data_IF_660773035089
#
_entry.id   IF_660773035089
#
_cell.length_a   1.000
_cell.length_b   1.000
_cell.length_c   1.000
_cell.angle_alpha   90.00
_cell.angle_beta   90.00
_cell.angle_gamma   90.00
#
_symmetry.space_group_name_H-M   'P 1'
#
loop_
_entity.id
_entity.type
_entity.pdbx_description
1 polymer ?
#
# COMPACT_ATOMS: atom_id res chain seq x y z
N UNK A 1 -47.11 24.59 -1.38
CA UNK A 1 -47.41 24.98 -0.18
C UNK A 1 -47.14 23.25 0.28
N UNK A 2 -46.63 23.55 1.48
CA UNK A 2 -46.87 22.65 2.72
C UNK A 2 -45.18 22.72 3.11
N UNK A 3 -45.01 23.39 4.80
CA UNK A 3 -43.79 23.43 5.27
C UNK A 3 -44.22 22.19 6.53
N UNK A 4 -43.00 21.71 6.72
CA UNK A 4 -42.48 21.17 8.00
C UNK A 4 -41.18 21.08 8.00
N UNK A 5 -40.32 22.28 9.41
CA UNK A 5 -40.52 22.28 10.27
C UNK A 5 -40.00 20.87 10.89
N UNK A 6 -38.89 20.73 11.74
CA UNK A 6 -38.37 21.05 12.43
C UNK A 6 -37.95 19.82 13.96
N UNK A 7 -37.46 19.20 14.40
CA UNK A 7 -37.15 19.24 15.57
C UNK A 7 -35.55 18.59 15.97
N UNK A 8 -35.10 20.00 17.23
CA UNK A 8 -33.86 20.06 17.70
C UNK A 8 -34.18 19.27 19.11
N UNK A 9 -33.03 18.09 19.47
CA UNK A 9 -33.40 17.71 21.05
C UNK A 9 -31.78 17.83 21.25
N UNK A 10 -31.48 18.90 22.02
CA UNK A 10 -30.57 19.24 23.05
C UNK A 10 -31.05 18.20 24.51
N UNK A 11 -30.07 17.66 24.87
CA UNK A 11 -29.82 17.46 26.12
C UNK A 11 -28.90 16.63 26.74
N UNK A 12 -28.01 16.60 27.86
CA UNK A 12 -27.45 17.77 28.91
C UNK A 12 -27.08 16.75 29.73
N UNK A 13 -25.71 17.28 30.10
CA UNK A 13 -24.74 17.38 31.30
C UNK A 13 -25.52 16.88 32.24
N UNK A 14 -24.73 15.81 32.74
CA UNK A 14 -24.28 15.71 33.93
C UNK A 14 -22.80 14.88 34.91
N UNK A 15 -22.41 15.79 35.01
CA UNK A 15 -21.44 16.13 35.99
C UNK A 15 -21.41 15.40 37.59
N UNK A 16 -20.53 14.63 37.98
CA UNK A 16 -20.28 13.99 39.38
C UNK A 16 -18.89 13.98 40.01
N UNK A 17 -18.88 14.90 40.34
CA UNK A 17 -17.26 15.12 41.30
C UNK A 17 -17.38 14.27 42.21
N UNK A 18 -16.09 13.88 43.03
CA UNK A 18 -16.17 13.56 44.69
C UNK A 18 -15.43 11.74 44.78
N UNK A 19 -14.45 11.92 45.65
CA UNK A 19 -13.47 12.28 46.41
C UNK A 19 -12.18 11.83 46.90
N UNK A 20 -10.86 11.95 47.16
CA UNK A 20 -10.03 12.25 48.30
C UNK A 20 -10.31 10.39 48.57
N UNK A 21 -8.62 10.11 48.92
CA UNK A 21 -8.61 8.84 49.98
C UNK A 21 -7.27 8.62 49.90
N UNK A 22 -6.38 9.42 50.61
CA UNK A 22 -4.69 9.78 51.55
C UNK A 22 -4.67 7.98 51.92
N UNK A 23 -3.51 7.41 52.19
CA UNK A 23 -2.35 7.57 53.26
C UNK A 23 -1.43 6.27 53.10
N UNK A 24 -0.24 6.69 52.91
CA UNK A 24 1.21 6.55 53.92
C UNK A 24 1.80 5.46 53.72
N UNK A 25 3.08 4.77 53.34
CA UNK A 25 4.61 4.64 53.49
C UNK A 25 4.46 3.67 54.92
N UNK A 26 5.45 2.92 54.64
CA UNK A 26 6.19 3.16 55.78
C UNK A 26 7.58 2.11 54.96
N UNK A 27 8.67 2.58 55.26
CA UNK A 27 10.24 1.41 55.16
C UNK A 27 10.62 0.83 55.74
N UNK A 28 11.49 -0.43 55.55
CA UNK A 28 12.74 -1.03 56.77
C UNK A 28 13.16 -1.76 55.73
N UNK A 29 14.29 -1.54 55.11
CA UNK A 29 16.13 -1.52 55.58
C UNK A 29 16.80 -3.25 55.81
N UNK A 30 17.54 -2.99 54.58
CA UNK A 30 18.80 -3.82 55.53
C UNK A 30 18.67 -5.25 55.27
N UNK A 31 19.87 -5.99 54.81
CA UNK A 31 20.86 -6.63 56.05
C UNK A 31 21.72 -7.39 54.63
N UNK A 32 23.06 -6.72 54.54
CA UNK A 32 24.14 -7.46 53.51
C UNK A 32 24.33 -8.56 54.55
N UNK A 33 24.74 -9.55 53.73
CA UNK A 33 25.79 -10.59 54.38
C UNK A 33 26.64 -11.26 52.98
N UNK A 34 27.95 -11.27 53.14
CA UNK A 34 29.49 -11.54 52.31
C UNK A 34 29.60 -12.88 52.73
N UNK A 35 30.59 -13.69 51.90
CA UNK A 35 31.36 -14.62 51.70
C UNK A 35 30.97 -16.17 51.31
N UNK A 36 31.60 -16.78 50.33
CA UNK A 36 32.92 -17.52 50.37
C UNK A 36 33.19 -17.67 48.98
N UNK A 37 34.57 -17.19 48.36
CA UNK A 37 35.67 -18.28 47.46
C UNK A 37 35.50 -19.60 47.80
N UNK A 38 35.22 -20.26 46.60
CA UNK A 38 35.92 -21.44 46.31
C UNK A 38 36.05 -21.54 44.66
N UNK A 39 37.38 -22.06 44.26
CA UNK A 39 38.18 -22.13 43.06
C UNK A 39 37.92 -23.72 43.05
N UNK A 40 37.27 -23.75 41.89
CA UNK A 40 37.55 -25.17 41.33
C UNK A 40 37.82 -24.78 39.48
N UNK A 41 39.13 -25.00 39.64
CA UNK A 41 39.14 -25.31 37.85
C UNK A 41 38.76 -26.35 37.48
N UNK A 42 37.62 -25.78 36.25
CA UNK A 42 37.77 -26.94 34.80
C UNK A 42 38.08 -26.25 33.36
N UNK A 43 38.53 -27.54 32.99
CA UNK A 43 39.14 -27.13 31.38
C UNK A 43 38.16 -27.00 30.72
N UNK A 44 38.38 -25.91 30.11
CA UNK A 44 37.71 -24.94 29.10
C UNK A 44 37.44 -26.35 27.78
N UNK A 45 36.51 -26.89 27.30
CA UNK A 45 35.92 -27.12 25.97
C UNK A 45 35.68 -26.20 24.95
N UNK A 46 36.46 -25.44 23.94
CA UNK A 46 35.58 -24.60 23.29
C UNK A 46 34.55 -25.11 22.43
N UNK A 47 33.06 -25.25 22.68
CA UNK A 47 32.19 -25.55 21.44
C UNK A 47 32.52 -24.18 20.58
N UNK A 48 32.70 -24.80 19.25
CA UNK A 48 32.23 -23.84 18.07
C UNK A 48 31.28 -23.63 17.67
N UNK A 49 30.24 -22.73 18.25
CA UNK A 49 28.73 -22.64 17.66
C UNK A 49 29.25 -22.01 15.93
N UNK A 50 28.60 -22.89 15.04
CA UNK A 50 28.63 -22.38 13.85
C UNK A 50 28.24 -20.90 13.40
N UNK A 51 29.30 -19.83 12.80
CA UNK A 51 28.60 -18.69 12.72
C UNK A 51 27.62 -18.42 11.67
N UNK A 52 26.00 -17.83 11.86
CA UNK A 52 25.72 -17.88 10.46
C UNK A 52 26.23 -17.32 9.54
N UNK A 53 26.38 -18.33 8.58
CA UNK A 53 26.94 -18.35 6.98
C UNK A 53 26.16 -16.65 6.74
N UNK A 54 26.32 -15.99 6.37
CA UNK A 54 26.03 -14.60 5.97
C UNK A 54 25.44 -15.02 4.03
N UNK A 55 24.57 -15.78 3.95
CA UNK A 55 23.70 -15.89 2.84
C UNK A 55 24.09 -14.78 1.87
N UNK A 56 24.85 -14.26 0.87
CA UNK A 56 24.69 -12.90 -0.03
C UNK A 56 23.32 -13.72 -0.84
N UNK A 57 22.04 -12.98 0.08
CA UNK A 57 20.86 -12.71 -1.44
C UNK A 57 21.51 -11.98 -2.86
N UNK A 58 21.48 -13.10 -3.28
CA UNK A 58 21.32 -12.15 -5.11
C UNK A 58 20.50 -11.70 -5.28
N UNK A 59 20.55 -11.11 -5.03
CA UNK A 59 19.37 -9.70 -4.99
C UNK A 59 19.52 -8.93 -6.36
N UNK A 60 18.67 -9.81 -7.31
CA UNK A 60 18.57 -9.49 -8.66
C UNK A 60 17.80 -9.06 -9.02
N UNK A 61 16.33 -9.02 -7.82
CA UNK A 61 15.03 -8.84 -8.34
C UNK A 61 15.08 -7.40 -7.15
N UNK A 62 15.92 -6.95 -6.79
CA UNK A 62 15.98 -4.84 -6.13
C UNK A 62 15.47 -4.11 -7.15
N UNK A 63 14.16 -3.61 -6.78
CA UNK A 63 14.23 -1.96 -7.23
C UNK A 63 14.85 -0.82 -6.75
N UNK A 64 15.30 0.10 -7.32
CA UNK A 64 15.87 1.24 -7.02
C UNK A 64 15.24 2.18 -7.84
N UNK A 65 15.34 3.80 -7.18
CA UNK A 65 14.80 5.09 -7.89
C UNK A 65 15.71 5.47 -8.14
N UNK A 66 16.57 5.88 -9.16
CA UNK A 66 17.29 6.69 -10.35
C UNK A 66 16.58 7.73 -11.23
N UNK A 67 17.11 9.40 -10.70
CA UNK A 67 16.33 10.31 -10.93
C UNK A 67 14.57 10.20 -10.89
N UNK A 68 13.97 10.49 -11.66
CA UNK A 68 12.42 10.09 -12.02
C UNK A 68 11.73 8.56 -12.34
N UNK A 69 12.83 7.40 -12.40
CA UNK A 69 12.63 6.39 -12.73
C UNK A 69 12.76 5.15 -11.83
N UNK A 70 11.82 4.24 -11.77
CA UNK A 70 12.05 2.67 -11.45
C UNK A 70 13.09 2.42 -12.41
N UNK A 71 13.86 1.95 -11.89
CA UNK A 71 15.15 1.29 -12.27
C UNK A 71 15.29 -0.27 -11.40
N UNK A 72 15.62 -1.49 -12.24
CA UNK A 72 16.31 -2.58 -11.48
C UNK A 72 17.30 -2.40 -10.61
N UNK A 73 17.91 -3.60 -10.17
CA UNK A 73 19.34 -3.50 -9.66
C UNK A 73 20.89 -3.25 -9.78
N UNK A 74 20.51 -3.47 -11.58
CA UNK A 74 21.68 -2.77 -11.86
C UNK A 74 21.55 -1.34 -12.53
N UNK A 75 20.65 -0.61 -12.20
CA UNK A 75 20.16 0.76 -12.97
C UNK A 75 19.64 0.81 -14.03
N UNK A 76 19.32 0.13 -14.55
CA UNK A 76 18.61 -0.33 -16.09
C UNK A 76 17.13 -0.05 -16.03
N UNK A 77 16.15 1.41 -16.90
CA UNK A 77 15.09 1.61 -16.35
C UNK A 77 13.76 0.20 -16.79
N UNK A 78 13.31 0.07 -15.68
CA UNK A 78 11.78 -0.79 -15.74
C UNK A 78 11.01 0.03 -15.59
N UNK A 79 9.47 -0.91 -16.41
CA UNK A 79 8.49 -0.69 -16.02
C UNK A 79 7.67 -1.86 -15.66
N UNK A 80 7.06 -1.53 -14.14
CA UNK A 80 5.93 -2.67 -13.98
C UNK A 80 4.47 -2.65 -14.12
N UNK A 81 3.90 -3.15 -14.62
CA UNK A 81 2.24 -3.64 -15.74
C UNK A 81 2.00 -4.47 -14.79
N UNK A 82 0.40 -3.78 -13.91
CA UNK A 82 -0.41 -4.80 -13.30
C UNK A 82 -1.61 -4.49 -12.81
N UNK A 83 -2.01 -5.21 -11.88
CA UNK A 83 -3.34 -5.24 -11.80
C UNK A 83 -3.34 -5.01 -10.05
N UNK A 84 -4.42 -4.13 -9.55
CA UNK A 84 -4.60 -4.17 -8.21
C UNK A 84 -6.03 -5.58 -7.57
N UNK A 85 -5.96 -5.62 -6.44
CA UNK A 85 -6.94 -6.84 -6.14
C UNK A 85 -7.80 -5.27 -5.82
N UNK A 86 -9.05 -5.54 -5.40
CA UNK A 86 -10.48 -5.19 -5.25
C UNK A 86 -9.54 -5.24 -2.81
N UNK A 87 -11.05 -4.67 -2.48
CA UNK A 87 -10.52 -4.40 -1.13
C UNK A 87 -10.39 -5.85 -0.63
N UNK A 88 -9.54 -6.26 0.14
CA UNK A 88 -8.94 -7.62 0.59
C UNK A 88 -9.99 -7.99 1.58
N UNK A 89 -10.69 -7.20 2.57
CA UNK A 89 -11.60 -7.52 3.59
C UNK A 89 -12.97 -7.90 2.41
N UNK A 90 -13.53 -7.55 1.00
CA UNK A 90 -14.65 -8.05 0.44
C UNK A 90 -14.24 -8.88 -0.90
N UNK A 91 -13.17 -9.21 -1.42
CA UNK A 91 -13.11 -9.78 -2.39
C UNK A 91 -11.90 -10.71 -1.89
N UNK A 92 -11.63 -11.51 -0.62
CA UNK A 92 -10.57 -12.17 -0.30
C UNK A 92 -10.21 -13.37 -1.26
N UNK A 93 -11.00 -13.86 -2.06
CA UNK A 93 -10.75 -15.18 -3.14
C UNK A 93 -10.11 -15.05 -4.09
N UNK A 94 -9.90 -13.76 -4.23
CA UNK A 94 -9.02 -13.47 -5.27
C UNK A 94 -7.09 -13.79 -5.29
N UNK A 95 -7.22 -13.62 -3.64
CA UNK A 95 -5.80 -13.92 -3.47
C UNK A 95 -5.84 -15.54 -3.24
N UNK A 96 -5.25 -16.08 -4.34
CA UNK A 96 -4.83 -17.55 -4.78
C UNK A 96 -3.87 -18.17 -5.37
N UNK A 97 -3.23 -19.02 -5.34
CA UNK A 97 -2.12 -19.34 -6.37
C UNK A 97 -2.13 -19.07 -7.71
N UNK A 98 -3.38 -19.61 -8.20
CA UNK A 98 -4.10 -20.00 -9.52
C UNK A 98 -4.23 -18.67 -10.18
N UNK A 99 -5.35 -17.84 -9.35
CA UNK A 99 -5.44 -16.68 -10.07
C UNK A 99 -4.20 -15.63 -10.45
N UNK A 100 -3.32 -15.47 -9.08
CA UNK A 100 -1.68 -14.71 -9.58
C UNK A 100 -0.97 -15.23 -10.81
N UNK A 101 -0.98 -16.42 -10.99
CA UNK A 101 -0.55 -17.22 -12.18
C UNK A 101 -1.14 -16.69 -13.15
N UNK A 102 -2.21 -17.01 -13.23
CA UNK A 102 -3.00 -16.73 -14.09
C UNK A 102 -2.70 -14.94 -14.37
N UNK A 103 -2.49 -14.11 -13.76
CA UNK A 103 -2.42 -12.67 -13.70
C UNK A 103 -0.93 -12.55 -14.83
N UNK A 104 -0.39 -13.41 -13.62
CA UNK A 104 1.39 -13.30 -14.79
C UNK A 104 1.63 -13.84 -16.30
N UNK A 105 0.56 -14.78 -16.61
CA UNK A 105 -0.33 -15.08 -18.33
C UNK A 105 -0.68 -13.67 -18.73
N UNK A 106 -1.21 -12.87 -18.22
CA UNK A 106 -1.65 -12.13 -19.13
C UNK A 106 -0.63 -10.97 -19.19
N UNK A 107 0.93 -11.08 -18.45
CA UNK A 107 1.52 -9.93 -18.84
C UNK A 107 1.88 -9.63 -17.73
N UNK A 108 1.09 -9.60 -16.32
CA UNK A 108 1.04 -8.40 -15.34
C UNK A 108 2.70 -9.31 -14.42
N UNK A 109 3.32 -7.81 -14.31
CA UNK A 109 4.57 -7.98 -13.05
C UNK A 109 4.63 -7.85 -11.86
N UNK A 110 3.33 -7.27 -11.84
CA UNK A 110 3.21 -6.74 -9.81
C UNK A 110 1.94 -6.85 -9.61
N UNK A 111 1.11 -7.45 -8.62
CA UNK A 111 0.17 -7.10 -8.09
C UNK A 111 0.05 -6.51 -6.68
N UNK A 112 -1.17 -5.28 -6.79
CA UNK A 112 -1.76 -4.26 -5.31
C UNK A 112 -2.46 -5.11 -4.33
N UNK A 113 -2.01 -4.87 -3.32
CA UNK A 113 -2.96 -5.36 -2.64
C UNK A 113 -3.29 -4.77 -1.48
N UNK A 114 -4.56 -4.35 -2.48
CA UNK A 114 -5.36 -3.19 -1.33
C UNK A 114 -6.04 -3.37 -0.14
N UNK A 115 -5.44 -3.08 0.83
CA UNK A 115 -6.21 -3.53 2.39
C UNK A 115 -6.74 -1.82 2.93
N UNK A 116 -7.90 -1.63 2.40
CA UNK A 116 -8.70 -0.82 3.09
C UNK A 116 -8.62 -0.31 4.79
N UNK A 117 -8.62 0.60 4.82
CA UNK A 117 -8.52 1.16 6.26
C UNK A 117 -9.76 1.59 7.14
N UNK A 118 -10.61 2.63 6.60
CA UNK A 118 -11.72 3.22 7.08
C UNK A 118 -12.97 2.24 6.52
N UNK A 119 -12.95 2.19 5.62
CA UNK A 119 -14.15 1.18 4.83
C UNK A 119 -14.53 -0.07 5.94
N UNK A 120 -16.12 -0.28 5.48
CA UNK A 120 -16.55 -1.03 6.33
C UNK A 120 -15.60 -2.91 6.17
N UNK A 121 -15.28 -3.34 7.19
CA UNK A 121 -14.93 -4.55 7.47
C UNK A 121 -13.22 -4.13 7.23
N UNK A 122 -13.19 -2.47 7.12
CA UNK A 122 -11.50 -2.26 7.09
C UNK A 122 -10.25 -2.75 8.47
N UNK A 123 -9.31 -2.44 7.72
CA UNK A 123 -8.21 -3.06 9.24
C UNK A 123 -8.65 -2.08 10.48
N UNK A 124 -9.26 -1.13 10.11
CA UNK A 124 -9.03 0.55 11.20
C UNK A 124 -10.52 0.21 11.77
N UNK A 125 -11.40 -0.83 10.82
CA UNK A 125 -13.30 -0.74 11.63
C UNK A 125 -13.69 -1.68 11.39
N UNK A 126 -13.15 -2.72 12.27
CA UNK A 126 -13.73 -3.75 12.58
C UNK A 126 -13.52 -5.03 11.45
N UNK A 127 -12.68 -4.53 10.88
CA UNK A 127 -12.03 -5.88 9.96
C UNK A 127 -10.91 -6.93 10.92
N UNK A 128 -11.24 -8.07 10.64
CA UNK A 128 -9.99 -9.03 11.30
C UNK A 128 -8.10 -8.72 10.86
N UNK A 129 -8.11 -8.01 11.52
CA UNK A 129 -6.73 -7.41 11.52
C UNK A 129 -6.34 -8.71 10.97
N UNK A 130 -5.58 -10.02 11.34
CA UNK A 130 -4.89 -11.01 11.69
C UNK A 130 -5.00 -11.78 10.22
N UNK A 131 -6.39 -11.56 9.88
CA UNK A 131 -6.62 -12.60 8.67
C UNK A 131 -6.44 -11.36 7.33
N UNK A 132 -6.59 -10.01 7.39
CA UNK A 132 -6.01 -9.15 6.66
C UNK A 132 -4.53 -9.08 6.35
N UNK A 133 -3.89 -9.44 7.45
CA UNK A 133 -2.15 -9.42 7.13
C UNK A 133 -1.81 -10.65 6.42
N UNK A 134 -3.03 -11.79 6.89
CA UNK A 134 -2.76 -13.23 6.36
C UNK A 134 -3.00 -12.99 4.72
N UNK A 135 -3.92 -12.67 4.38
CA UNK A 135 -4.07 -11.83 2.70
C UNK A 135 -2.90 -11.64 2.10
N UNK A 136 -2.10 -10.74 3.02
CA UNK A 136 -0.70 -9.78 2.26
C UNK A 136 -0.17 -10.45 2.42
N UNK A 137 0.37 -11.69 3.10
CA UNK A 137 1.53 -12.45 3.06
C UNK A 137 1.28 -13.57 2.13
N UNK A 138 -0.13 -14.34 1.80
CA UNK A 138 -0.48 -15.32 0.78
C UNK A 138 0.21 -14.20 -0.68
N UNK A 139 -0.55 -13.45 -0.41
CA UNK A 139 -0.57 -11.99 -1.84
C UNK A 139 1.22 -11.85 -2.35
N UNK A 140 1.94 -11.76 -1.25
CA UNK A 140 3.35 -11.60 -1.66
C UNK A 140 3.63 -12.91 -1.64
N UNK A 141 3.82 -13.61 -1.02
CA UNK A 141 3.85 -15.34 -1.67
C UNK A 141 3.34 -15.48 -3.06
N UNK A 142 2.14 -15.42 -3.14
CA UNK A 142 1.88 -15.91 -4.92
C UNK A 142 2.35 -15.08 -5.59
N UNK A 143 2.57 -14.05 -5.43
CA UNK A 143 3.92 -13.12 -6.51
C UNK A 143 5.03 -13.19 -6.42
N UNK A 144 5.56 -13.87 -5.19
CA UNK A 144 6.99 -13.99 -5.52
C UNK A 144 7.34 -15.71 -6.35
N UNK A 145 6.47 -16.61 -6.09
CA UNK A 145 6.30 -17.84 -6.84
C UNK A 145 6.30 -17.56 -7.97
N UNK A 146 5.74 -16.68 -8.48
CA UNK A 146 5.39 -16.12 -9.83
C UNK A 146 6.41 -15.25 -10.96
N UNK A 147 7.50 -14.75 -9.75
CA UNK A 147 8.26 -14.20 -10.15
C UNK A 147 8.03 -12.62 -10.82
N UNK A 148 6.62 -12.34 -9.92
CA UNK A 148 6.55 -10.62 -9.56
C UNK A 148 6.60 -10.10 -8.69
N UNK A 149 6.19 -9.19 -8.49
CA UNK A 149 6.16 -8.15 -7.34
C UNK A 149 5.12 -7.58 -6.69
N UNK A 150 5.42 -7.48 -5.60
CA UNK A 150 3.97 -6.96 -4.68
C UNK A 150 3.84 -5.74 -3.88
N UNK A 151 3.06 -4.85 -3.97
CA UNK A 151 2.41 -3.80 -3.89
C UNK A 151 1.52 -3.99 -2.25
N UNK A 152 2.10 -3.56 -1.33
CA UNK A 152 1.09 -3.72 0.00
C UNK A 152 0.96 -2.55 0.32
N UNK A 153 -0.70 -1.98 0.04
CA UNK A 153 -1.17 -0.84 0.03
C UNK A 153 -1.69 -0.84 1.60
N UNK A 154 -1.48 0.51 2.14
CA UNK A 154 -2.50 1.35 2.76
C UNK A 154 -3.38 1.97 2.40
N UNK A 155 -4.76 1.58 2.38
CA UNK A 155 -5.78 2.25 1.12
C UNK A 155 -6.28 2.80 1.91
N UNK A 156 -6.15 4.18 2.27
CA UNK A 156 -7.16 5.09 2.65
C UNK A 156 -7.53 5.94 1.39
N UNK A 157 -9.00 6.24 1.93
CA UNK A 157 -9.99 6.92 1.19
C UNK A 157 -10.99 7.38 1.83
N UNK A 158 -12.04 6.88 2.58
CA UNK A 158 -12.99 8.03 3.06
C UNK A 158 -12.40 8.67 4.59
N UNK A 159 -11.34 8.14 5.26
CA UNK A 159 -10.96 9.62 5.75
C UNK A 159 -10.07 10.49 5.42
N UNK A 160 -9.79 10.16 4.54
CA UNK A 160 -9.15 11.05 3.55
C UNK A 160 -7.71 11.80 3.81
N UNK A 161 -7.56 11.65 5.00
CA UNK A 161 -5.93 12.09 5.79
C UNK A 161 -5.41 11.32 6.48
N UNK A 162 -4.67 10.58 6.37
CA UNK A 162 -3.62 9.68 6.03
C UNK A 162 -3.32 9.19 7.92
N UNK A 163 -3.08 10.88 8.61
CA UNK A 163 -3.24 10.95 10.18
C UNK A 163 -4.09 10.23 10.83
N UNK A 164 -5.22 9.99 10.07
CA UNK A 164 -6.59 9.53 11.28
C UNK A 164 -6.46 8.22 11.94
N UNK A 165 -4.90 7.43 11.20
CA UNK A 165 -4.89 6.10 11.11
C UNK A 165 -3.29 5.56 11.69
N UNK A 166 -2.81 6.81 12.29
CA UNK A 166 -1.14 6.90 11.77
C UNK A 166 -0.32 6.00 12.69
N UNK A 167 -1.06 5.73 13.86
CA UNK A 167 -0.47 4.68 14.39
C UNK A 167 -0.62 3.11 14.17
N UNK A 168 -1.76 3.69 13.83
CA UNK A 168 -2.31 2.07 13.27
C UNK A 168 -1.09 1.51 11.63
N UNK A 169 -1.12 2.29 11.11
CA UNK A 169 -0.14 2.49 9.79
C UNK A 169 1.35 1.86 10.72
N UNK A 170 1.88 2.60 11.32
CA UNK A 170 3.24 3.11 11.66
C UNK A 170 3.18 1.20 12.38
N UNK A 171 2.17 0.57 13.40
CA UNK A 171 2.12 -0.56 13.42
C UNK A 171 2.20 -1.84 12.84
N UNK A 172 1.58 -1.80 11.57
CA UNK A 172 1.46 -2.51 10.91
C UNK A 172 2.38 -2.32 9.56
N UNK A 173 3.41 -1.09 8.81
CA UNK A 173 4.05 -1.28 8.29
C UNK A 173 5.50 -1.79 8.97
N UNK A 174 5.41 -1.34 9.98
CA UNK A 174 6.84 -2.18 10.98
C UNK A 174 6.93 -3.33 10.82
N UNK A 175 5.79 -4.05 11.37
CA UNK A 175 5.15 -5.37 11.02
C UNK A 175 5.64 -6.20 9.85
N UNK A 176 5.11 -5.75 9.10
CA UNK A 176 4.74 -5.69 7.38
C UNK A 176 6.36 -5.89 6.52
N UNK A 177 7.33 -4.60 7.05
CA UNK A 177 8.66 -4.29 6.54
C UNK A 177 10.07 -5.37 7.32
N UNK A 178 9.57 -6.17 8.59
CA UNK A 178 10.24 -6.98 9.02
C UNK A 178 10.12 -7.56 8.60
N UNK A 179 9.02 -8.26 8.32
CA UNK A 179 8.44 -9.82 8.02
C UNK A 179 8.72 -10.05 6.73
N UNK A 180 8.87 -9.18 5.71
CA UNK A 180 9.18 -9.15 4.36
C UNK A 180 11.11 -8.28 4.03
N UNK A 181 11.64 -8.14 5.04
CA UNK A 181 12.79 -7.56 5.00
C UNK A 181 13.80 -8.32 4.18
N UNK A 182 13.79 -9.82 3.68
CA UNK A 182 15.24 -10.27 2.88
C UNK A 182 13.93 -10.60 1.41
N UNK A 183 12.32 -9.93 1.03
CA UNK A 183 11.94 -10.19 -0.29
C UNK A 183 12.51 -8.83 -1.14
N UNK A 184 12.88 -8.93 -1.95
CA UNK A 184 13.15 -7.52 -2.92
C UNK A 184 12.07 -7.03 -3.50
N UNK A 185 11.24 -7.98 -3.91
CA UNK A 185 9.89 -7.75 -4.53
C UNK A 185 8.72 -7.15 -4.51
N UNK A 186 8.80 -6.82 -2.82
CA UNK A 186 7.82 -5.91 -2.13
C UNK A 186 8.03 -4.51 -1.97
N UNK A 187 7.26 -3.88 -2.58
CA UNK A 187 6.84 -2.77 -2.86
C UNK A 187 5.90 -1.97 -1.47
N UNK A 188 5.86 -1.03 -0.91
CA UNK A 188 5.06 -0.26 -0.06
C UNK A 188 4.34 1.05 -0.26
N UNK A 189 2.94 1.12 -0.07
CA UNK A 189 2.18 2.00 -0.87
C UNK A 189 1.74 2.42 0.71
N UNK A 190 2.27 4.04 1.36
CA UNK A 190 1.95 4.07 2.62
C UNK A 190 0.35 4.56 2.90
N UNK A 191 0.40 5.42 1.60
CA UNK A 191 -1.34 5.89 1.43
C UNK A 191 -2.06 6.06 -0.08
N UNK A 192 -3.10 5.18 -0.17
CA UNK A 192 -2.93 5.14 -1.14
C UNK A 192 -4.00 6.50 -1.68
N UNK A 193 -4.95 7.23 -1.37
CA UNK A 193 -5.77 8.03 -1.94
C UNK A 193 -5.96 9.37 -0.58
N UNK A 194 -5.16 10.37 -0.37
CA UNK A 194 -5.23 11.31 0.46
C UNK A 194 -6.52 12.67 -0.67
N UNK A 195 -7.09 12.79 0.38
CA UNK A 195 -8.29 13.25 -0.29
C UNK A 195 -8.91 14.17 0.82
N UNK A 196 -10.18 15.04 0.70
CA UNK A 196 -11.16 15.47 1.46
C UNK A 196 -10.17 16.87 2.34
N UNK A 197 -9.77 17.40 1.02
CA UNK A 197 -8.79 18.64 1.49
C UNK A 197 -7.34 18.34 2.56
N UNK A 198 -7.40 17.11 2.31
CA UNK A 198 -5.56 17.00 3.07
C UNK A 198 -4.68 17.60 2.09
N UNK A 199 -3.77 18.41 2.88
CA UNK A 199 -2.94 18.94 1.83
C UNK A 199 -1.16 18.15 2.08
N UNK A 200 -0.95 18.42 0.74
CA UNK A 200 0.73 17.72 0.66
C UNK A 200 1.67 17.71 2.14
N UNK A 201 1.59 18.95 2.78
CA UNK A 201 2.15 19.13 4.03
C UNK A 201 1.28 18.43 5.35
N UNK A 202 0.52 17.64 5.22
CA UNK A 202 -0.07 16.73 6.12
C UNK A 202 0.47 15.14 5.73
N UNK A 203 0.21 14.99 4.45
CA UNK A 203 1.11 13.93 3.54
C UNK A 203 2.32 13.75 4.06
N UNK A 204 2.99 14.39 4.05
CA UNK A 204 4.46 14.69 4.52
C UNK A 204 4.98 14.74 5.38
N UNK A 205 4.22 14.89 6.51
CA UNK A 205 4.60 14.65 8.16
C UNK A 205 4.25 13.16 8.42
N UNK A 206 3.32 12.74 7.42
CA UNK A 206 2.69 11.51 7.70
C UNK A 206 4.07 10.43 7.39
N UNK A 207 4.09 10.63 6.07
CA UNK A 207 5.12 10.04 5.73
C UNK A 207 6.73 9.88 5.83
N UNK A 208 7.14 11.06 6.58
CA UNK A 208 8.21 11.32 7.98
C UNK A 208 8.21 10.27 9.22
N UNK A 209 7.15 10.01 9.09
CA UNK A 209 6.84 9.31 10.88
C UNK A 209 6.70 7.41 10.07
N UNK A 210 6.06 7.57 9.28
CA UNK A 210 6.01 5.83 8.38
C UNK A 210 7.55 5.43 8.23
N UNK A 211 7.68 6.39 7.10
CA UNK A 211 9.16 5.82 5.95
C UNK A 211 10.09 4.97 6.97
N UNK A 212 10.72 5.85 8.05
CA UNK A 212 12.22 5.18 9.25
C UNK A 212 12.02 4.23 9.37
N UNK A 213 10.16 3.88 9.73
CA UNK A 213 9.70 2.76 10.65
C UNK A 213 10.26 0.83 9.28
N UNK A 214 9.66 1.27 7.81
CA UNK A 214 9.71 0.91 6.86
C UNK A 214 11.78 0.39 6.74
N UNK A 215 12.05 1.60 6.70
CA UNK A 215 13.55 1.49 6.55
C UNK A 215 14.27 0.99 7.70
N UNK A 216 14.05 0.65 8.64
CA UNK A 216 14.71 0.48 10.05
C UNK A 216 14.59 -1.27 9.62
N UNK A 217 13.79 -2.06 8.57
CA UNK A 217 13.93 -3.18 8.13
C UNK A 217 13.97 -3.61 6.65
N UNK A 218 13.48 -2.55 6.22
CA UNK A 218 13.92 -2.66 4.53
C UNK A 218 14.65 -1.99 3.91
N UNK A 219 15.57 -1.18 4.14
CA UNK A 219 16.27 0.11 3.77
C UNK A 219 16.06 0.50 2.33
N UNK A 220 15.87 -0.74 1.60
CA UNK A 220 16.20 -0.58 -0.24
C UNK A 220 14.67 -0.78 -0.96
N UNK A 221 14.03 -0.89 -0.07
CA UNK A 221 12.34 -0.89 -0.21
C UNK A 221 12.16 0.30 -1.37
N UNK A 222 11.66 0.11 -2.15
CA UNK A 222 10.56 1.11 -3.13
C UNK A 222 9.21 1.39 -1.94
N UNK A 223 8.75 2.82 -1.94
CA UNK A 223 7.62 3.12 -1.05
C UNK A 223 7.16 4.41 -1.95
N UNK A 224 5.93 3.82 -2.47
CA UNK A 224 4.86 4.74 -2.75
C UNK A 224 4.05 5.74 -1.95
N UNK A 225 3.93 6.92 -2.30
CA UNK A 225 3.29 7.77 -1.34
C UNK A 225 1.85 8.49 -1.98
N UNK A 226 0.96 8.04 -2.01
CA UNK A 226 -0.07 9.23 -2.46
C UNK A 226 -0.05 10.50 -2.25
N UNK A 227 -0.67 11.52 -3.20
CA UNK A 227 -0.63 12.43 -3.25
C UNK A 227 -2.24 13.25 -2.96
N UNK A 228 -1.72 14.47 -2.54
CA UNK A 228 -3.60 15.05 -2.34
C UNK A 228 -4.37 15.21 -3.60
N UNK A 229 -5.89 15.22 -3.43
CA UNK A 229 -6.63 15.30 -3.94
C UNK A 229 -7.05 14.25 -5.21
N UNK A 230 -7.21 12.90 -4.45
CA UNK A 230 -7.28 11.34 -4.89
C UNK A 230 -6.39 10.52 -5.35
N UNK A 231 -4.49 11.30 -5.00
CA UNK A 231 -3.21 10.91 -5.66
C UNK A 231 -3.24 11.94 -7.23
N UNK A 232 -3.74 12.93 -7.29
CA UNK A 232 -3.58 14.07 -8.63
C UNK A 232 -2.78 14.88 -8.37
N UNK A 233 -2.60 15.22 -6.99
CA UNK A 233 -1.53 16.55 -6.92
C UNK A 233 0.00 16.17 -6.79
N UNK A 234 0.27 15.13 -7.86
CA UNK A 234 2.02 15.42 -8.24
C UNK A 234 2.91 16.09 -7.97
N UNK A 235 2.18 17.75 -8.91
CA UNK A 235 2.48 19.02 -8.57
C UNK A 235 3.07 19.57 -7.59
N UNK A 236 2.13 19.54 -6.31
CA UNK A 236 2.83 19.59 -4.98
C UNK A 236 3.74 18.93 -4.39
N UNK A 237 3.44 18.16 -4.53
CA UNK A 237 5.11 16.76 -4.50
C UNK A 237 5.91 16.95 -5.00
N UNK A 238 6.31 17.62 -6.55
CA UNK A 238 7.06 17.74 -7.28
C UNK A 238 8.04 19.56 -6.76
N UNK A 239 7.14 19.99 -6.14
CA UNK A 239 7.57 21.56 -5.75
C UNK A 239 8.42 21.23 -3.92
N UNK A 240 7.68 20.18 -3.37
CA UNK A 240 8.60 19.88 -2.10
C UNK A 240 8.88 17.87 -1.71
N UNK A 241 9.62 17.55 -2.17
CA UNK A 241 9.59 16.15 -2.44
C UNK A 241 10.11 15.78 -1.01
N UNK A 242 9.87 14.78 -0.62
CA UNK A 242 10.15 13.83 0.87
C UNK A 242 11.59 13.64 0.36
N UNK A 243 12.41 13.43 1.65
CA UNK A 243 14.21 13.84 1.87
C UNK A 243 14.55 12.14 1.55
N UNK A 244 13.93 11.28 1.07
CA UNK A 244 14.58 10.11 1.06
C UNK A 244 14.66 9.21 -0.62
N UNK A 245 15.09 8.65 -0.28
CA UNK A 245 15.92 7.64 -1.69
C UNK A 245 14.85 6.55 -1.66
N UNK A 246 14.26 6.21 -2.71
CA UNK A 246 13.83 4.70 -3.31
C UNK A 246 12.43 5.34 -2.86
N UNK A 247 11.72 6.62 -3.22
CA UNK A 247 10.27 6.88 -2.98
C UNK A 247 9.77 7.44 -4.57
N UNK A 248 9.07 6.87 -4.70
CA UNK A 248 7.73 7.44 -5.86
C UNK A 248 6.62 8.05 -5.33
N UNK A 249 5.65 8.83 -6.18
CA UNK A 249 4.77 9.55 -5.79
C UNK A 249 3.41 9.01 -6.36
N UNK A 250 2.39 8.76 -6.16
CA UNK A 250 1.08 7.96 -6.59
C UNK A 250 0.55 9.19 -7.49
N UNK A 251 0.11 8.67 -9.17
CA UNK A 251 -0.87 9.49 -9.69
C UNK A 251 -1.66 8.33 -9.74
N UNK A 252 -3.03 8.79 -9.89
CA UNK A 252 -4.31 8.14 -9.95
C UNK A 252 -5.03 8.73 -10.61
N UNK A 253 -5.65 7.74 -11.85
CA UNK A 253 -7.15 8.23 -12.57
C UNK A 253 -7.58 7.46 -13.33
N UNK A 254 -8.86 8.30 -13.88
CA UNK A 254 -9.96 7.16 -14.26
C UNK A 254 -9.83 7.64 -15.99
N UNK A 255 -9.76 7.23 -16.61
CA UNK A 255 -9.64 7.02 -18.31
C UNK A 255 -10.81 8.19 -18.61
N UNK A 256 -12.03 7.96 -18.66
CA UNK A 256 -13.19 8.71 -18.92
C UNK A 256 -13.61 9.88 -18.35
N UNK A 257 -13.22 9.90 -16.95
CA UNK A 257 -13.01 11.48 -16.44
C UNK A 257 -11.56 12.16 -17.10
N UNK A 258 -10.38 11.95 -16.30
CA UNK A 258 -9.38 12.30 -16.46
C UNK A 258 -9.05 12.20 -17.85
N UNK A 259 -8.26 13.59 -18.42
CA UNK A 259 -7.90 14.16 -19.57
C UNK A 259 -6.55 14.31 -19.95
N UNK A 260 -6.32 15.31 -20.72
CA UNK A 260 -5.06 15.68 -21.04
C UNK A 260 -4.39 16.50 -20.15
N UNK A 261 -5.24 17.36 -19.22
CA UNK A 261 -4.39 18.63 -17.92
C UNK A 261 -3.89 17.10 -17.06
N UNK A 262 -4.41 16.58 -16.50
CA UNK A 262 -3.52 15.32 -15.27
C UNK A 262 -2.36 14.59 -16.17
N UNK A 263 -2.81 14.46 -17.41
CA UNK A 263 -2.00 14.12 -17.76
C UNK A 263 -0.51 14.54 -18.66
N UNK A 264 -0.81 15.83 -18.78
CA UNK A 264 0.47 17.06 -18.47
C UNK A 264 0.68 17.33 -17.12
N UNK A 265 -0.01 17.56 -16.33
CA UNK A 265 0.50 16.86 -14.63
C UNK A 265 1.51 16.56 -14.28
N UNK A 266 1.08 15.24 -14.60
CA UNK A 266 1.87 13.63 -14.68
C UNK A 266 3.25 14.01 -15.16
N UNK A 267 3.12 14.58 -16.84
CA UNK A 267 4.62 14.57 -17.22
C UNK A 267 5.39 15.62 -16.68
N UNK A 268 4.98 16.98 -16.79
CA UNK A 268 5.49 17.96 -15.92
C UNK A 268 6.40 17.56 -14.66
N UNK A 269 5.41 16.90 -13.93
CA UNK A 269 6.43 16.71 -12.57
C UNK A 269 7.70 15.76 -13.08
N UNK A 270 7.43 14.57 -13.98
CA UNK A 270 8.52 13.66 -14.48
C UNK A 270 9.55 14.40 -14.85
N UNK A 271 9.21 15.99 -15.72
CA UNK A 271 10.10 16.51 -16.25
C UNK A 271 10.81 17.22 -15.10
N UNK A 272 10.31 17.68 -13.74
CA UNK A 272 10.98 18.18 -12.81
C UNK A 272 11.77 17.45 -12.21
N UNK A 273 11.76 15.67 -12.60
CA UNK A 273 12.61 15.04 -11.70
C UNK A 273 11.90 14.07 -10.42
N UNK A 274 10.54 14.61 -10.39
CA UNK A 274 9.49 13.63 -9.33
C UNK A 274 9.27 11.79 -10.50
N UNK A 275 10.06 11.03 -9.35
CA UNK A 275 9.54 9.66 -9.95
C UNK A 275 8.27 9.46 -9.56
N UNK A 276 7.44 9.29 -10.78
CA UNK A 276 5.86 8.94 -10.56
C UNK A 276 5.48 7.50 -10.82
N UNK A 277 4.62 7.36 -10.17
CA UNK A 277 4.16 5.78 -10.51
C UNK A 277 2.36 6.14 -10.61
N UNK A 278 1.93 4.87 -11.50
CA UNK A 278 0.56 5.26 -11.51
C UNK A 278 0.19 3.80 -10.83
N UNK A 279 -0.31 3.72 -9.35
CA UNK A 279 -0.51 2.05 -8.87
C UNK A 279 -2.25 2.22 -8.37
N UNK A 280 -2.88 3.35 -9.34
CA UNK A 280 -4.03 2.98 -9.47
C UNK A 280 -4.37 3.93 -10.80
N UNK A 281 -5.57 2.95 -11.87
CA UNK A 281 -6.17 3.76 -12.78
C UNK A 281 -7.19 2.25 -13.25
N UNK A 282 -8.11 3.47 -13.64
CA UNK A 282 -9.54 2.79 -14.62
C UNK A 282 -10.14 3.17 -15.84
N UNK A 283 -10.00 2.36 -16.55
CA UNK A 283 -10.32 3.45 -17.86
C UNK A 283 -11.93 3.79 -17.96
N UNK A 284 -12.68 3.70 -16.81
CA UNK A 284 -14.04 3.80 -16.45
C UNK A 284 -13.94 5.59 -16.29
N UNK A 285 -15.08 5.86 -15.67
CA UNK A 285 -15.41 7.45 -14.72
C UNK A 285 -14.67 6.97 -13.45
N UNK A 286 -14.88 8.45 -12.90
CA UNK A 286 -13.75 8.54 -11.58
C UNK A 286 -14.68 7.97 -10.46
N UNK A 287 -16.50 7.44 -11.00
CA UNK A 287 -16.99 6.89 -10.01
C UNK A 287 -16.47 4.98 -9.59
N UNK A 288 -15.81 4.79 -10.50
CA UNK A 288 -15.74 3.49 -10.62
C UNK A 288 -16.70 2.65 -11.27
N UNK A 289 -17.75 3.31 -11.54
CA UNK A 289 -19.02 2.55 -12.27
C UNK A 289 -19.84 3.17 -12.90
N UNK A 290 -19.15 3.81 -14.25
CA UNK A 290 -19.53 4.72 -15.13
C UNK A 290 -19.25 4.66 -16.45
N UNK A 291 -19.28 5.20 -17.38
CA UNK A 291 -19.17 5.20 -19.13
C UNK A 291 -17.22 4.80 -18.93
N UNK A 292 -17.53 3.80 -19.83
CA UNK A 292 -15.48 3.32 -20.62
C UNK A 292 -15.03 4.47 -21.47
N UNK A 293 -13.89 4.38 -21.17
CA UNK A 293 -13.62 5.35 -22.46
C UNK A 293 -11.99 4.72 -22.85
N UNK A 294 -11.93 3.86 -24.10
CA UNK A 294 -10.92 2.85 -24.16
C UNK A 294 -10.00 3.79 -25.04
N UNK A 295 -10.89 4.93 -25.65
CA UNK A 295 -9.86 5.87 -26.41
C UNK A 295 -9.01 6.53 -25.16
N UNK A 296 -9.74 7.44 -24.83
CA UNK A 296 -8.70 7.70 -23.62
C UNK A 296 -7.26 7.31 -22.88
N UNK A 297 -7.74 5.87 -22.20
CA UNK A 297 -7.11 5.16 -21.58
C UNK A 297 -6.11 4.38 -22.56
N UNK A 298 -5.84 4.43 -23.82
CA UNK A 298 -5.05 4.31 -24.55
C UNK A 298 -3.68 5.32 -24.92
N UNK A 299 -4.73 6.25 -24.77
CA UNK A 299 -3.70 7.17 -24.79
C UNK A 299 -2.69 7.48 -23.66
N UNK A 300 -3.41 7.49 -22.43
CA UNK A 300 -2.81 6.92 -20.69
C UNK A 300 -1.74 6.01 -21.20
N UNK A 301 -2.19 5.42 -21.84
CA UNK A 301 -1.33 3.85 -21.74
C UNK A 301 -0.03 4.25 -22.46
N UNK A 302 -0.46 4.91 -23.87
CA UNK A 302 1.17 5.52 -24.50
C UNK A 302 2.05 6.29 -23.75
N UNK A 303 1.26 7.47 -23.33
CA UNK A 303 1.73 8.69 -22.33
C UNK A 303 3.09 7.95 -21.04
N UNK A 304 2.12 6.84 -20.68
CA UNK A 304 3.00 5.89 -19.47
C UNK A 304 4.14 5.29 -20.04
N UNK A 305 3.92 4.40 -21.27
CA UNK A 305 4.87 3.72 -22.00
C UNK A 305 6.23 4.32 -22.03
N UNK A 306 6.14 5.57 -22.88
CA UNK A 306 6.95 6.37 -23.49
C UNK A 306 7.98 6.79 -22.56
N UNK A 307 7.19 7.12 -21.27
CA UNK A 307 8.78 7.53 -20.22
C UNK A 307 8.87 6.13 -19.35
N UNK A 308 8.41 5.21 -19.36
CA UNK A 308 8.34 3.54 -18.66
C UNK A 308 7.76 4.45 -17.28
N UNK A 309 6.69 5.00 -17.12
CA UNK A 309 5.82 4.65 -15.84
C UNK A 309 5.27 3.43 -15.42
N UNK A 310 5.28 3.27 -14.75
CA UNK A 310 4.62 1.96 -14.35
C UNK A 310 3.29 2.37 -13.98
N UNK A 311 2.58 1.25 -14.05
CA UNK A 311 1.38 1.57 -13.69
C UNK A 311 0.22 0.01 -13.18
N UNK A 312 -0.49 -0.22 -12.98
CA UNK A 312 -1.31 -0.48 -11.74
C UNK A 312 -3.14 -0.45 -12.29
N UNK A 313 -3.76 -1.32 -12.72
CA UNK A 313 -5.15 -1.35 -12.95
C UNK A 313 -6.06 -1.71 -11.81
N UNK A 314 -7.17 -0.95 -11.51
CA UNK A 314 -8.19 -1.35 -10.99
C UNK A 314 -9.29 -1.91 -11.49
N UNK A 315 -10.16 -2.88 -11.02
CA UNK A 315 -9.99 -4.03 -10.10
C UNK A 315 -9.83 -5.28 -10.41
N UNK A 316 -9.24 -6.23 -9.55
CA UNK A 316 -9.73 -7.41 -9.56
C UNK A 316 -10.96 -8.48 -8.76
N UNK A 317 -11.58 -8.19 -9.38
CA UNK A 317 -13.25 -8.32 -8.55
C UNK A 317 -14.49 -8.76 -9.64
N UNK A 318 -15.32 -9.61 -8.73
CA UNK A 318 -16.79 -9.75 -9.90
C UNK A 318 -17.85 -8.66 -9.51
N UNK A 319 -16.98 -7.65 -8.41
CA UNK A 319 -18.17 -6.10 -8.17
C UNK A 319 -18.99 -6.06 -9.42
N UNK A 320 -20.56 -6.01 -9.22
CA UNK A 320 -21.01 -5.12 -9.91
C UNK A 320 -20.69 -4.01 -10.36
N UNK A 321 -19.87 -3.16 -10.90
CA UNK A 321 -19.29 -2.28 -11.46
C UNK A 321 -18.22 -2.39 -12.71
N UNK A 322 -18.12 -0.90 -13.39
CA UNK A 322 -17.55 -1.01 -14.84
C UNK A 322 -15.81 -0.99 -14.52
N UNK A 323 -14.87 -0.60 -13.38
CA UNK A 323 -13.73 -1.14 -13.22
C UNK A 323 -13.76 -2.47 -12.64
N UNK A 324 -14.63 -2.95 -12.34
CA UNK A 324 -14.19 -4.72 -11.85
C UNK A 324 -13.53 -5.21 -13.15
N UNK A 325 -13.02 -6.15 -13.41
CA UNK A 325 -12.20 -7.05 -14.69
C UNK A 325 -12.96 -8.24 -14.64
N UNK A 326 -13.54 -8.97 -13.72
CA UNK A 326 -14.50 -9.99 -13.73
C UNK A 326 -15.80 -9.66 -13.50
N UNK A 327 -16.83 -10.41 -14.77
CA UNK A 327 -17.97 -9.98 -14.54
C UNK A 327 -18.90 -10.74 -13.23
N UNK A 328 -19.86 -9.84 -13.20
CA UNK A 328 -20.67 -10.20 -11.58
C UNK A 328 -21.43 -11.25 -11.55
N UNK A 329 -21.59 -11.79 -12.87
CA UNK A 329 -22.33 -13.05 -13.03
C UNK A 329 -21.14 -14.67 -13.22
N UNK A 330 -19.86 -13.88 -12.89
CA UNK A 330 -19.32 -15.32 -12.96
C UNK A 330 -18.49 -15.20 -10.97
N UNK A 331 -18.36 -16.71 -10.78
CA UNK A 331 -18.20 -17.00 -9.59
C UNK A 331 -17.16 -17.68 -9.46
N UNK A 332 -16.06 -17.90 -10.48
CA UNK A 332 -14.49 -18.18 -10.68
C UNK A 332 -13.57 -17.16 -9.66
N UNK A 333 -12.53 -17.68 -9.24
CA UNK A 333 -11.51 -17.11 -8.67
C UNK A 333 -10.28 -17.27 -9.44
N UNK A 334 -10.25 -18.07 -10.64
CA UNK A 334 -9.29 -18.31 -11.21
C UNK A 334 -9.60 -18.73 -12.84
N UNK A 335 -9.14 -19.11 -13.85
CA UNK A 335 -9.26 -19.89 -15.03
C UNK A 335 -10.43 -19.23 -15.89
N UNK A 336 -10.03 -17.94 -16.00
CA UNK A 336 -10.83 -16.74 -16.64
C UNK A 336 -11.11 -16.83 -18.48
N UNK A 337 -12.26 -17.58 -19.07
CA UNK A 337 -12.48 -17.14 -20.18
C UNK A 337 -12.75 -15.45 -20.61
N UNK A 338 -12.56 -15.16 -21.64
CA UNK A 338 -12.72 -13.89 -22.37
C UNK A 338 -14.03 -13.66 -21.71
N UNK A 339 -15.17 -14.80 -21.96
CA UNK A 339 -16.63 -14.58 -21.54
C UNK A 339 -16.86 -14.21 -20.03
N UNK A 340 -15.49 -14.32 -19.08
CA UNK A 340 -15.86 -14.34 -17.76
C UNK A 340 -15.60 -12.72 -17.61
N UNK A 341 -14.70 -12.18 -18.75
CA UNK A 341 -13.98 -10.59 -18.67
C UNK A 341 -15.23 -9.70 -19.05
N UNK A 342 -15.21 -8.66 -17.80
CA UNK A 342 -15.49 -7.66 -18.49
C UNK A 342 -15.16 -6.65 -19.72
N UNK A 343 -15.36 -5.46 -20.22
CA UNK A 343 -14.78 -4.63 -21.11
C UNK A 343 -13.88 -4.53 -20.58
N UNK A 344 -13.31 -4.06 -19.15
CA UNK A 344 -12.10 -3.28 -18.90
C UNK A 344 -11.39 -4.36 -18.75
N UNK A 345 -11.99 -5.84 -18.04
CA UNK A 345 -10.59 -6.87 -18.11
C UNK A 345 -10.43 -7.48 -19.37
N UNK A 346 -11.34 -7.53 -20.56
CA UNK A 346 -10.80 -7.11 -21.96
C UNK A 346 -9.62 -6.65 -22.21
N UNK A 347 -9.68 -5.68 -21.82
CA UNK A 347 -9.15 -4.36 -22.67
C UNK A 347 -7.67 -4.39 -22.08
N UNK A 348 -7.79 -4.57 -20.14
CA UNK A 348 -6.34 -4.73 -19.68
C UNK A 348 -5.59 -5.94 -20.06
N UNK A 349 -6.27 -6.93 -20.59
CA UNK A 349 -5.49 -8.55 -20.87
C UNK A 349 -4.55 -8.25 -22.19
N UNK A 350 -5.07 -7.20 -23.32
CA UNK A 350 -4.83 -7.07 -24.36
C UNK A 350 -3.41 -5.37 -23.93
N UNK A 351 -3.44 -4.97 -23.37
CA UNK A 351 -2.41 -3.91 -23.32
C UNK A 351 -1.19 -4.40 -21.62
N UNK A 352 -2.02 -5.53 -21.12
CA UNK A 352 -0.67 -5.82 -20.49
C UNK A 352 0.70 -6.68 -21.16
#
# INVERSE_FOLDING_TARGET
MKKYAGIMICMALVMVLASCGRKNAQQSSSKAQQASQTTLQTTSQQSSQPQPSSQTVNNTKGLKVVGSRLCDSKGDPVQLKGISTHGLAWFPDYVNPDCIKELKGWGADVIRLAMYTSEYNGYCTGGNRDQLKDLIRKGVQYASDNDMYAIVDWHVLSEGDPNVYKEEAKSFFSEMSREFASNPQVIYEICNEPCNGTSWDAVYSYANEVIPLIRANSPDSVIIVGTPNWSQDVDKAALKPLPYENVMYALHFYAATHKGDLMDKMTSAIDLGLPVFVSEFGICDASGNGAIDESSANKWVDAMNSRKVSYVCWNLSNKAESSALIKNTCNKTSGFTDEDLTPEGKWLKRVL
#
